data_IF_067788195822
#
_entry.id   IF_067788195822
#
_cell.length_a   1.000
_cell.length_b   1.000
_cell.length_c   1.000
_cell.angle_alpha   90.00
_cell.angle_beta   90.00
_cell.angle_gamma   90.00
#
_symmetry.space_group_name_H-M   'P 1'
#
loop_
_entity.id
_entity.type
_entity.pdbx_description
1 polymer ?
#
# COMPACT_ATOMS: atom_id res chain seq x y z
N UNK A 1 -19.73 -12.94 0.30
CA UNK A 1 -18.18 -13.40 0.04
C UNK A 1 -17.44 -13.43 1.61
N UNK A 2 -16.63 -15.01 1.26
CA UNK A 2 -16.00 -15.22 2.09
C UNK A 2 -14.74 -14.07 1.82
N UNK A 3 -14.47 -13.75 3.11
CA UNK A 3 -13.14 -12.65 3.24
C UNK A 3 -11.39 -13.99 3.16
N UNK A 4 -10.82 -13.02 1.62
CA UNK A 4 -10.19 -14.49 1.77
C UNK A 4 -9.00 -14.55 2.79
N UNK A 5 -8.68 -13.64 3.69
CA UNK A 5 -7.79 -13.63 4.71
C UNK A 5 -8.77 -14.37 5.75
N UNK A 6 -9.89 -14.25 6.00
CA UNK A 6 -9.88 -15.23 7.17
C UNK A 6 -10.29 -16.59 6.93
N UNK A 7 -10.85 -16.67 5.65
CA UNK A 7 -10.43 -18.36 5.16
C UNK A 7 -9.22 -18.80 5.16
N UNK A 8 -8.21 -18.37 4.43
CA UNK A 8 -6.56 -18.75 4.82
C UNK A 8 -6.12 -19.01 6.02
N UNK A 9 -6.55 -18.47 7.13
CA UNK A 9 -6.27 -17.88 8.62
C UNK A 9 -6.86 -19.25 9.61
N UNK A 10 -8.19 -19.65 8.71
CA UNK A 10 -8.94 -21.11 9.40
C UNK A 10 -8.55 -22.34 8.64
N UNK A 11 -7.98 -22.54 6.99
CA UNK A 11 -7.33 -23.16 6.51
C UNK A 11 -5.64 -23.96 6.45
N UNK A 12 -4.95 -22.52 7.35
CA UNK A 12 -3.37 -22.88 7.21
C UNK A 12 -3.34 -22.41 9.09
N UNK A 13 -1.97 -23.08 9.24
CA UNK A 13 -1.09 -22.74 10.68
C UNK A 13 -0.84 -21.62 10.97
N UNK A 14 -0.71 -20.77 9.74
CA UNK A 14 0.27 -19.94 9.76
C UNK A 14 0.14 -18.83 8.17
N UNK A 15 0.45 -17.77 8.36
CA UNK A 15 0.49 -16.81 7.15
C UNK A 15 1.58 -15.96 7.20
N UNK A 16 2.35 -15.77 6.06
CA UNK A 16 3.83 -15.01 5.41
C UNK A 16 3.38 -13.59 4.60
N UNK A 17 3.38 -12.67 5.90
CA UNK A 17 3.77 -11.61 5.08
C UNK A 17 4.97 -10.95 4.09
N UNK A 18 4.72 -10.44 3.59
CA UNK A 18 5.74 -9.63 2.77
C UNK A 18 6.76 -8.99 3.25
N UNK A 19 7.58 -8.15 3.04
CA UNK A 19 8.72 -7.49 3.87
C UNK A 19 8.73 -5.99 3.27
N UNK A 20 9.84 -5.77 3.69
CA UNK A 20 10.20 -4.22 3.59
C UNK A 20 9.82 -3.19 1.91
N UNK A 21 9.02 -2.53 2.13
CA UNK A 21 8.57 -1.97 0.74
C UNK A 21 9.79 -0.85 0.04
N UNK A 22 9.49 0.96 0.99
CA UNK A 22 10.70 1.34 0.69
C UNK A 22 12.35 0.86 0.37
N UNK A 23 12.88 0.00 1.61
CA UNK A 23 13.94 -0.53 1.37
C UNK A 23 14.17 -1.21 0.54
N UNK A 24 13.60 -2.40 -0.55
CA UNK A 24 13.51 -2.67 -1.45
C UNK A 24 13.68 -1.35 -2.66
N UNK A 25 12.29 -0.51 -2.66
CA UNK A 25 12.60 0.64 -3.87
C UNK A 25 13.84 1.82 -4.11
N UNK A 26 14.20 1.92 -2.87
CA UNK A 26 15.62 2.40 -2.55
C UNK A 26 16.59 1.39 -3.60
N UNK A 27 16.57 0.37 -3.59
CA UNK A 27 17.47 -0.83 -4.13
C UNK A 27 17.13 -0.85 -5.71
N UNK A 28 15.72 -0.18 -6.03
CA UNK A 28 15.30 -0.02 -7.44
C UNK A 28 15.39 1.16 -7.87
N UNK A 29 16.04 2.58 -7.13
CA UNK A 29 16.35 3.34 -7.28
C UNK A 29 15.85 4.97 -6.83
N UNK A 30 14.68 4.32 -6.22
CA UNK A 30 13.79 5.62 -5.11
C UNK A 30 14.83 6.41 -4.27
N UNK A 31 14.26 7.40 -4.59
CA UNK A 31 15.76 8.33 -3.77
C UNK A 31 14.89 8.88 -2.58
N UNK A 32 15.67 9.38 -1.54
CA UNK A 32 15.50 9.89 -0.16
C UNK A 32 14.44 11.14 -0.58
N UNK A 33 12.88 11.41 0.05
CA UNK A 33 12.25 12.27 0.09
C UNK A 33 11.01 12.36 -1.12
N UNK A 34 11.60 10.85 -1.99
CA UNK A 34 10.30 10.83 -2.97
C UNK A 34 8.83 10.14 -2.22
N UNK A 35 8.24 10.09 -3.06
CA UNK A 35 6.72 9.16 -2.31
C UNK A 35 6.88 8.04 -3.52
N UNK A 36 6.81 7.11 -2.77
CA UNK A 36 6.90 5.59 -3.51
C UNK A 36 5.52 5.39 -4.00
N UNK A 37 4.51 5.98 -3.44
CA UNK A 37 2.87 5.95 -4.38
C UNK A 37 2.94 6.43 -5.90
N UNK A 38 3.90 7.55 -5.87
CA UNK A 38 3.93 7.84 -7.51
C UNK A 38 4.27 7.17 -8.57
N UNK A 39 5.42 6.17 -7.90
CA UNK A 39 6.02 4.99 -8.73
C UNK A 39 4.78 3.97 -9.70
N UNK A 40 3.64 4.29 -8.54
CA UNK A 40 2.36 3.28 -8.97
C UNK A 40 1.96 3.89 -10.78
N UNK A 41 2.33 4.93 -11.19
CA UNK A 41 2.31 5.60 -12.34
C UNK A 41 3.14 5.92 -13.07
N UNK A 42 4.00 6.46 -12.23
CA UNK A 42 5.19 6.83 -13.29
C UNK A 42 6.35 5.63 -14.02
N UNK A 43 6.42 4.39 -12.96
CA UNK A 43 7.22 3.33 -12.89
C UNK A 43 6.51 1.79 -12.66
N UNK A 44 5.36 1.71 -13.14
CA UNK A 44 4.78 1.07 -12.62
C UNK A 44 5.28 -0.64 -12.84
N UNK A 45 6.09 -0.77 -13.94
CA UNK A 45 6.94 -2.43 -14.27
C UNK A 45 7.32 -2.25 -12.77
N UNK A 46 8.21 -1.37 -12.53
CA UNK A 46 9.53 -1.54 -10.99
C UNK A 46 8.73 -1.99 -9.97
N UNK A 47 7.20 -1.39 -9.54
CA UNK A 47 6.15 -1.59 -8.63
C UNK A 47 5.65 -2.95 -8.73
N UNK A 48 5.61 -3.04 -9.99
CA UNK A 48 5.12 -5.06 -10.06
C UNK A 48 6.24 -6.16 -9.84
N UNK A 49 7.32 -5.10 -10.53
CA UNK A 49 8.66 -6.28 -10.35
C UNK A 49 9.07 -6.36 -8.49
N UNK A 50 8.48 -5.58 -7.95
CA UNK A 50 8.87 -5.62 -5.97
C UNK A 50 7.69 -6.50 -5.94
N UNK A 51 6.62 -6.21 -6.74
CA UNK A 51 5.04 -7.30 -6.36
C UNK A 51 5.83 -8.99 -6.27
N UNK A 52 5.89 -9.07 -7.41
CA UNK A 52 6.39 -10.07 -8.27
C UNK A 52 7.55 -10.81 -7.41
N UNK A 53 8.40 -9.87 -6.40
CA UNK A 53 9.40 -10.62 -5.92
C UNK A 53 8.79 -11.30 -4.76
N UNK A 54 8.02 -10.69 -4.09
CA UNK A 54 6.99 -11.53 -2.68
C UNK A 54 6.43 -12.51 -3.18
N UNK A 55 5.66 -12.30 -4.24
CA UNK A 55 4.55 -13.34 -4.88
C UNK A 55 5.45 -14.76 -5.06
N UNK A 56 6.81 -14.37 -5.85
CA UNK A 56 7.90 -15.67 -5.25
C UNK A 56 8.69 -16.32 -4.95
N UNK A 57 8.79 -14.93 -3.48
CA UNK A 57 9.36 -15.54 -2.34
C UNK A 57 8.55 -16.51 -1.12
N UNK A 58 6.64 -15.96 -1.85
CA UNK A 58 6.03 -16.96 -1.08
C UNK A 58 5.06 -16.03 -0.18
N UNK A 59 5.01 -14.80 -0.28
CA UNK A 59 4.17 -14.15 0.74
C UNK A 59 2.96 -14.56 0.58
N UNK A 60 2.36 -15.20 2.09
CA UNK A 60 0.73 -15.25 1.48
C UNK A 60 -0.19 -14.04 1.69
N UNK A 61 0.64 -12.73 2.16
CA UNK A 61 -0.13 -11.83 2.20
C UNK A 61 1.27 -10.70 1.67
N UNK A 62 0.68 -9.70 0.74
CA UNK A 62 1.52 -8.86 0.21
C UNK A 62 0.79 -7.26 0.18
N UNK A 63 1.64 -6.29 0.74
CA UNK A 63 0.73 -4.71 1.22
C UNK A 63 1.07 -4.23 -0.09
N UNK A 64 0.37 -3.26 -0.64
CA UNK A 64 0.15 -2.26 -1.62
C UNK A 64 1.05 -1.29 -1.08
N UNK A 65 1.22 -0.62 -2.10
CA UNK A 65 2.86 0.49 -2.48
C UNK A 65 1.68 1.60 -2.45
N UNK A 66 1.04 1.81 -1.27
CA UNK A 66 0.13 2.85 -0.80
C UNK A 66 0.14 3.46 0.80
N UNK A 67 1.23 3.13 1.45
CA UNK A 67 2.02 3.49 2.84
C UNK A 67 1.06 4.82 3.36
N UNK A 68 1.97 5.84 2.07
CA UNK A 68 1.98 7.26 2.48
C UNK A 68 0.71 7.95 1.46
N UNK A 69 -0.17 7.24 1.21
CA UNK A 69 -1.24 7.62 0.12
C UNK A 69 -2.79 7.70 0.49
N UNK A 70 -2.29 9.04 1.75
CA UNK A 70 -3.39 9.66 1.87
C UNK A 70 -3.05 11.02 1.58
N UNK A 71 -4.24 12.15 1.24
CA UNK A 71 -4.08 13.45 1.44
C UNK A 71 -3.23 14.22 2.01
N UNK A 72 -2.91 13.67 3.41
CA UNK A 72 -2.12 14.48 4.53
C UNK A 72 -0.37 14.38 4.13
N UNK A 73 -0.01 13.10 3.59
CA UNK A 73 0.88 12.48 3.14
C UNK A 73 1.28 12.98 1.83
N UNK A 74 0.43 13.19 0.80
CA UNK A 74 0.57 13.14 -0.48
C UNK A 74 0.63 14.64 -0.92
N UNK A 75 0.69 15.60 0.23
CA UNK A 75 0.59 17.20 0.08
C UNK A 75 2.09 17.67 -0.21
N UNK A 76 3.20 16.59 0.70
CA UNK A 76 4.27 16.82 0.47
C UNK A 76 4.86 17.06 -0.87
N UNK A 77 4.04 16.74 -1.64
CA UNK A 77 4.36 15.90 -3.46
C UNK A 77 3.45 16.73 -4.18
N UNK A 78 2.49 17.64 -3.93
CA UNK A 78 1.41 18.40 -4.59
C UNK A 78 0.65 17.05 -5.55
N UNK A 79 0.04 16.11 -4.38
CA UNK A 79 -0.50 15.03 -4.85
C UNK A 79 -1.45 14.52 -4.22
N UNK A 80 -2.36 15.61 -3.09
CA UNK A 80 -2.95 15.37 -2.19
C UNK A 80 -4.45 15.04 -3.26
N UNK A 81 -4.58 15.37 -4.20
CA UNK A 81 -5.83 15.40 -4.91
C UNK A 81 -6.01 13.75 -5.62
N UNK A 82 -4.37 13.09 -5.45
CA UNK A 82 -4.37 11.83 -5.97
C UNK A 82 -4.58 10.21 -5.74
N UNK A 83 -5.31 10.77 -4.42
CA UNK A 83 -5.20 9.19 -3.29
C UNK A 83 -5.94 8.24 -4.00
N UNK A 84 -7.35 8.44 -4.59
CA UNK A 84 -8.12 7.41 -5.27
C UNK A 84 -6.96 6.88 -6.82
N UNK A 85 -6.50 7.54 -7.22
CA UNK A 85 -5.94 7.20 -8.23
C UNK A 85 -4.55 6.15 -8.27
N UNK A 86 -3.63 6.67 -7.09
CA UNK A 86 -2.65 5.91 -7.11
C UNK A 86 -2.88 4.68 -5.91
N UNK A 87 -3.85 4.86 -5.29
CA UNK A 87 -4.46 3.66 -4.21
C UNK A 87 -4.94 2.96 -4.68
N UNK A 88 -5.71 3.17 -6.22
CA UNK A 88 -6.42 1.91 -7.15
C UNK A 88 -5.27 1.39 -8.24
N UNK A 89 -4.58 2.23 -8.70
CA UNK A 89 -3.49 1.71 -9.46
C UNK A 89 -2.72 0.81 -8.15
N UNK A 90 -2.10 1.19 -7.68
CA UNK A 90 -1.16 0.02 -6.69
C UNK A 90 -1.68 -1.12 -6.74
N UNK A 91 -3.17 -1.28 -6.24
CA UNK A 91 -4.01 -2.40 -5.83
C UNK A 91 -4.55 -3.05 -7.57
N UNK A 92 -4.37 -2.62 -8.46
CA UNK A 92 -4.63 -3.32 -10.09
C UNK A 92 -3.24 -3.69 -10.15
N UNK A 93 -2.25 -3.34 -9.73
CA UNK A 93 -0.99 -3.94 -10.32
C UNK A 93 -0.47 -5.16 -9.84
N UNK A 94 -0.99 -5.09 -8.16
CA UNK A 94 -0.99 -6.26 -7.27
C UNK A 94 -1.49 -7.26 -7.65
N UNK A 95 -3.24 -6.62 -7.95
CA UNK A 95 -3.83 -8.03 -8.95
C UNK A 95 -3.22 -8.84 -10.03
N UNK A 96 -3.49 -7.85 -10.54
CA UNK A 96 -1.64 -8.79 -11.84
C UNK A 96 -0.92 -9.57 -11.78
N UNK A 97 -0.12 -8.78 -10.81
CA UNK A 97 1.34 -9.74 -10.41
C UNK A 97 0.49 -11.01 -9.83
N UNK A 98 -0.71 -11.04 -8.78
CA UNK A 98 -0.95 -12.44 -7.99
C UNK A 98 -2.04 -12.93 -9.05
N UNK A 99 -2.46 -12.65 -10.17
CA UNK A 99 -3.23 -13.73 -10.58
C UNK A 99 -2.54 -14.51 -11.72
N UNK A 100 -1.17 -13.78 -11.71
CA UNK A 100 -0.21 -15.28 -12.34
C UNK A 100 0.67 -16.06 -11.73
N UNK A 101 0.01 -16.10 -10.38
CA UNK A 101 0.59 -17.10 -9.01
C UNK A 101 -0.56 -18.46 -9.00
N UNK A 102 -0.28 -19.65 -9.25
CA UNK A 102 -1.04 -20.70 -8.71
C UNK A 102 -1.42 -20.95 -7.32
N UNK A 103 -1.60 -19.93 -6.54
CA UNK A 103 -2.05 -19.88 -5.22
C UNK A 103 -2.57 -18.61 -4.82
N UNK A 104 -3.43 -19.03 -3.91
CA UNK A 104 -4.29 -18.18 -3.07
C UNK A 104 -3.58 -16.77 -2.44
N UNK A 105 -3.37 -15.82 -3.18
CA UNK A 105 -2.34 -14.52 -1.62
C UNK A 105 -3.52 -13.39 -2.06
N UNK A 106 -3.35 -12.80 -0.10
CA UNK A 106 -3.85 -11.28 0.25
C UNK A 106 -3.49 -10.54 -0.57
N UNK A 107 -4.22 -9.40 -0.75
CA UNK A 107 -4.52 -8.44 -1.40
C UNK A 107 -4.20 -7.32 -0.03
N UNK A 108 -3.27 -6.75 0.83
CA UNK A 108 -3.71 -5.81 1.56
C UNK A 108 -3.65 -4.41 1.53
N UNK A 109 -4.20 -3.51 1.79
CA UNK A 109 -4.53 -2.12 1.74
C UNK A 109 -3.23 -1.52 3.23
N UNK A 110 -1.87 -1.03 2.42
CA UNK A 110 -1.36 -0.16 3.28
C UNK A 110 -1.54 0.61 3.57
N UNK A 111 -1.61 1.52 4.80
CA UNK A 111 -1.97 2.50 5.32
C UNK A 111 -1.28 2.88 6.28
N UNK A 112 -0.71 4.04 6.18
CA UNK A 112 0.40 4.70 7.17
C UNK A 112 -0.23 5.76 7.55
N UNK A 113 0.53 6.36 8.64
CA UNK A 113 0.11 7.84 9.43
C UNK A 113 0.16 8.56 8.61
N UNK A 114 -0.85 10.00 8.91
CA UNK A 114 -1.32 10.97 8.02
C UNK A 114 -0.14 12.30 8.15
N UNK A 115 1.23 12.09 8.88
CA UNK A 115 2.28 12.41 9.56
C UNK A 115 2.06 13.73 10.47
N UNK A 116 1.21 14.03 10.72
CA UNK A 116 0.56 15.62 11.39
C UNK A 116 0.86 15.15 12.95
N UNK A 117 0.63 15.54 14.04
CA UNK A 117 0.82 15.32 15.39
C UNK A 117 -0.73 15.76 15.97
N UNK A 118 -2.01 15.04 16.71
CA UNK A 118 -2.82 14.72 16.54
C UNK A 118 -2.91 16.02 17.89
N UNK A 119 -4.49 16.82 18.12
CA UNK A 119 -4.93 17.55 18.84
C UNK A 119 -4.52 16.70 20.71
N UNK A 120 -4.48 17.72 21.50
CA UNK A 120 -3.91 19.01 21.38
C UNK A 120 -2.94 19.78 21.24
N UNK A 121 -1.26 18.79 20.77
CA UNK A 121 0.11 18.58 20.61
C UNK A 121 0.02 19.10 19.10
N UNK A 122 -0.62 18.97 18.67
CA UNK A 122 -0.44 19.26 17.01
C UNK A 122 -2.35 19.93 16.10
N UNK A 123 -1.87 20.16 14.74
CA UNK A 123 -3.10 20.76 14.53
C UNK A 123 -4.08 20.01 13.81
N UNK A 124 -4.43 18.61 13.76
CA UNK A 124 -4.91 17.64 13.16
C UNK A 124 -5.96 17.26 14.68
N UNK A 125 -7.52 17.47 13.83
CA UNK A 125 -8.38 16.86 14.83
C UNK A 125 -8.70 15.70 14.55
N UNK A 126 -9.06 14.71 15.52
CA UNK A 126 -9.51 13.38 15.11
C UNK A 126 -10.34 13.09 14.20
N UNK A 127 -11.74 13.70 13.77
CA UNK A 127 -12.54 13.88 12.87
C UNK A 127 -11.46 14.07 11.61
N UNK A 128 -10.80 14.91 11.20
CA UNK A 128 -10.33 15.09 10.46
C UNK A 128 -9.35 13.72 10.06
N UNK A 129 -8.42 13.50 10.93
CA UNK A 129 -8.01 12.40 10.61
C UNK A 129 -8.55 11.08 10.31
N UNK A 130 -9.70 10.59 10.87
CA UNK A 130 -10.33 9.80 10.39
C UNK A 130 -11.28 9.86 9.12
N UNK A 131 -11.71 11.53 8.79
CA UNK A 131 -12.06 11.23 7.14
C UNK A 131 -10.90 11.36 6.11
N UNK A 132 -9.52 11.29 6.32
CA UNK A 132 -8.64 11.00 5.85
C UNK A 132 -8.31 9.48 5.33
N UNK A 133 -8.34 9.05 6.54
CA UNK A 133 -8.16 7.33 6.50
C UNK A 133 -9.40 6.46 5.87
N UNK A 134 -10.35 7.50 6.07
CA UNK A 134 -11.70 6.74 5.22
C UNK A 134 -11.53 7.11 3.54
N UNK A 135 -10.84 8.12 3.14
CA UNK A 135 -10.94 8.70 2.11
C UNK A 135 -9.94 7.18 1.23
N UNK A 136 -8.77 7.01 2.26
CA UNK A 136 -7.59 6.28 1.54
C UNK A 136 -8.54 4.95 1.60
N UNK A 137 -9.31 4.31 2.09
CA UNK A 137 -9.76 3.11 2.87
C UNK A 137 -11.06 2.94 1.75
N UNK A 138 -11.59 3.80 1.26
CA UNK A 138 -12.50 4.08 -0.15
C UNK A 138 -11.86 4.13 -1.24
N UNK A 139 -10.64 4.66 -1.93
CA UNK A 139 -9.99 4.41 -2.75
C UNK A 139 -9.76 2.79 -3.56
#
# INVERSE_FOLDING_TARGET
MSNLFLRMLEEKAFLLADGATGTNLFGMGLQTGDAPELWNEEYPERIAAHYRSFVEAGSDIILTNTFGGNSRRLVLHQAENRVRELNTAAVELLKQEIAKADRDIVIAGSMGPTGDILEPNGPLSKADAADIFEEQARA
#
